data_IF_443330398173
#
_entry.id   IF_443330398173
#
_cell.length_a   1.000
_cell.length_b   1.000
_cell.length_c   1.000
_cell.angle_alpha   90.00
_cell.angle_beta   90.00
_cell.angle_gamma   90.00
#
_symmetry.space_group_name_H-M   'P 1'
#
loop_
_entity.id
_entity.type
_entity.pdbx_description
1 polymer ?
#
# COMPACT_ATOMS: atom_id res chain seq x y z
N UNK A 1 9.92 1.25 4.64
CA UNK A 1 9.08 1.91 6.15
C UNK A 1 7.47 1.94 5.87
N UNK A 2 7.06 1.75 6.81
CA UNK A 2 5.65 2.20 6.97
C UNK A 2 5.31 3.23 7.41
N UNK A 3 4.57 4.05 6.87
CA UNK A 3 3.47 5.34 7.42
C UNK A 3 2.15 5.19 7.79
N UNK A 4 1.20 5.55 8.26
CA UNK A 4 -0.18 5.42 9.07
C UNK A 4 -0.85 6.60 9.17
N UNK A 5 -1.83 6.53 8.13
CA UNK A 5 -2.92 8.02 8.42
C UNK A 5 -4.59 7.65 9.22
N UNK A 6 -4.57 8.12 9.71
CA UNK A 6 -5.82 8.43 10.05
C UNK A 6 -6.77 10.00 9.57
N UNK A 7 -8.10 9.99 9.60
CA UNK A 7 -8.96 10.84 9.20
C UNK A 7 -9.24 11.41 10.34
N UNK A 8 -9.27 12.64 10.39
CA UNK A 8 -9.67 13.97 11.30
C UNK A 8 -10.42 15.26 10.46
N UNK A 9 -11.47 15.28 10.71
CA UNK A 9 -12.49 15.84 10.06
C UNK A 9 -12.56 15.47 8.39
N UNK A 10 -11.58 15.94 7.40
CA UNK A 10 -11.72 16.03 6.03
C UNK A 10 -9.99 16.00 5.67
N UNK A 11 -9.28 15.56 6.60
CA UNK A 11 -8.08 15.89 6.54
C UNK A 11 -7.18 14.68 7.13
N UNK A 12 -6.44 13.98 6.00
CA UNK A 12 -5.23 12.75 6.40
C UNK A 12 -4.32 13.55 7.10
N UNK A 13 -3.94 12.77 8.58
CA UNK A 13 -3.11 12.89 9.45
C UNK A 13 -2.13 11.85 9.73
N UNK A 14 -0.95 12.05 10.02
CA UNK A 14 -0.60 10.95 10.88
C UNK A 14 -1.16 10.37 12.22
N UNK A 15 -1.20 8.71 12.10
CA UNK A 15 -1.66 7.84 12.99
C UNK A 15 -0.88 7.88 14.77
N UNK A 16 -1.20 8.69 15.35
CA UNK A 16 -0.46 8.45 16.86
C UNK A 16 -1.58 7.56 17.51
N UNK A 17 -1.07 6.57 17.78
CA UNK A 17 -1.93 4.99 18.61
C UNK A 17 -2.49 5.82 19.94
N UNK A 18 -1.85 7.33 20.14
CA UNK A 18 -2.38 7.99 21.82
C UNK A 18 -3.74 9.00 21.80
N UNK A 19 -3.40 9.15 20.49
CA UNK A 19 -4.17 10.93 20.04
C UNK A 19 -5.15 10.62 18.89
N UNK A 20 -4.94 9.20 18.18
CA UNK A 20 -6.22 9.10 16.95
C UNK A 20 -7.13 8.61 17.83
N UNK A 21 -8.53 8.76 17.48
CA UNK A 21 -9.85 8.50 17.89
C UNK A 21 -10.67 7.51 16.52
N UNK A 22 -10.06 7.69 15.52
CA UNK A 22 -10.17 6.67 14.09
C UNK A 22 -9.28 5.87 14.20
N UNK A 23 -9.76 4.47 12.90
CA UNK A 23 -8.85 3.38 12.77
C UNK A 23 -8.12 3.96 11.43
N UNK A 24 -7.16 3.55 11.49
CA UNK A 24 -6.38 3.34 10.29
C UNK A 24 -6.60 3.62 9.13
N UNK A 25 -7.14 5.02 8.00
CA UNK A 25 -7.66 4.32 6.65
C UNK A 25 -6.34 4.26 5.14
N UNK A 26 -5.11 4.20 5.80
CA UNK A 26 -4.10 4.53 5.02
C UNK A 26 -3.03 4.34 5.16
N UNK A 27 -1.96 2.95 4.64
CA UNK A 27 -1.28 2.29 5.13
C UNK A 27 -0.20 2.52 3.84
N UNK A 28 0.68 3.56 3.87
CA UNK A 28 1.63 3.85 2.58
C UNK A 28 2.85 3.09 3.43
N UNK A 29 3.78 1.90 2.11
CA UNK A 29 4.79 1.65 2.55
C UNK A 29 5.50 1.36 1.40
N UNK A 30 6.41 2.63 1.85
CA UNK A 30 7.52 2.80 0.89
C UNK A 30 8.92 1.81 1.08
N UNK A 31 8.99 1.55 0.12
CA UNK A 31 10.55 0.42 0.37
C UNK A 31 10.56 0.03 1.41
N UNK A 32 9.15 -1.04 1.55
CA UNK A 32 9.37 -1.22 3.13
C UNK A 32 10.17 -2.61 3.45
N UNK A 33 10.50 -2.86 4.46
CA UNK A 33 11.32 -4.64 5.29
C UNK A 33 10.17 -5.22 5.88
N UNK A 34 11.00 -6.39 5.89
CA UNK A 34 10.06 -7.46 6.18
C UNK A 34 9.19 -7.28 7.20
N UNK A 35 9.65 -6.69 8.52
CA UNK A 35 8.80 -5.78 10.11
C UNK A 35 7.26 -4.85 9.26
N UNK A 36 7.86 -4.00 8.54
CA UNK A 36 6.93 -3.34 7.74
C UNK A 36 5.67 -3.92 7.45
N UNK A 37 6.17 -5.20 6.56
CA UNK A 37 5.66 -5.75 5.74
C UNK A 37 4.10 -6.69 7.12
N UNK A 38 5.64 -7.60 7.66
CA UNK A 38 4.33 -8.30 8.44
C UNK A 38 3.47 -7.65 9.80
N UNK A 39 3.24 -6.20 9.98
CA UNK A 39 2.94 -5.60 10.58
C UNK A 39 1.50 -4.98 9.78
N UNK A 40 1.41 -4.83 8.45
CA UNK A 40 0.67 -4.54 7.62
C UNK A 40 -0.37 -5.81 7.73
N UNK A 41 0.32 -6.58 7.23
CA UNK A 41 -0.83 -8.60 7.05
C UNK A 41 -1.27 -9.01 8.60
N UNK A 42 -0.41 -8.88 9.80
CA UNK A 42 -0.69 -9.06 11.00
C UNK A 42 -2.31 -7.85 11.21
N UNK A 43 -1.98 -6.63 10.38
CA UNK A 43 -3.44 -5.97 11.01
C UNK A 43 -4.05 -6.26 9.76
N UNK A 44 -4.09 -6.67 8.63
CA UNK A 44 -5.49 -6.65 7.67
C UNK A 44 -6.13 -8.15 7.34
N UNK A 45 -4.94 -8.92 7.70
CA UNK A 45 -5.03 -10.65 7.51
C UNK A 45 -4.79 -10.50 5.80
N UNK A 46 -4.19 -9.71 5.31
CA UNK A 46 -3.98 -9.88 3.70
C UNK A 46 -2.27 -10.16 3.51
N UNK A 47 -2.02 -10.94 2.50
CA UNK A 47 -0.74 -11.13 1.67
C UNK A 47 0.26 -9.45 1.20
N UNK A 48 0.77 -9.27 1.39
CA UNK A 48 1.57 -8.33 0.80
C UNK A 48 2.17 -8.47 -0.32
N UNK A 49 1.96 -8.45 -1.63
CA UNK A 49 2.53 -8.80 -2.89
C UNK A 49 3.93 -8.64 -2.78
N UNK A 50 5.17 -9.43 -3.48
CA UNK A 50 6.84 -9.15 -3.49
C UNK A 50 7.21 -8.35 -4.45
N UNK A 51 8.25 -7.50 -4.52
CA UNK A 51 8.34 -6.46 -6.00
C UNK A 51 8.26 -7.50 -7.09
N UNK A 52 8.64 -9.17 -7.13
CA UNK A 52 8.92 -9.66 -8.41
C UNK A 52 7.51 -10.20 -8.73
N UNK A 53 6.11 -10.19 -7.78
CA UNK A 53 4.97 -10.74 -8.18
C UNK A 53 4.27 -8.96 -8.34
N UNK A 54 4.28 -7.88 -8.09
CA UNK A 54 4.01 -7.11 -8.48
C UNK A 54 4.32 -6.03 -10.12
N UNK A 55 5.53 -7.19 -10.46
CA UNK A 55 6.00 -6.97 -11.67
C UNK A 55 5.75 -7.69 -12.73
N UNK A 56 4.71 -8.60 -12.38
CA UNK A 56 3.79 -9.49 -13.64
C UNK A 56 2.89 -8.68 -13.87
N UNK A 57 2.80 -9.19 -15.16
CA UNK A 57 1.64 -8.40 -16.36
C UNK A 57 0.42 -8.16 -16.67
N UNK A 58 0.66 -9.95 -16.55
CA UNK A 58 -1.32 -10.55 -16.49
C UNK A 58 -1.75 -9.88 -15.16
N UNK A 59 -3.07 -9.93 -16.18
CA UNK A 59 -4.53 -8.90 -15.22
C UNK A 59 -4.65 -10.18 -13.91
N UNK A 60 -4.72 -10.93 -13.93
CA UNK A 60 -4.82 -11.88 -13.05
C UNK A 60 -3.80 -11.55 -11.48
N UNK A 61 -2.72 -10.83 -11.68
CA UNK A 61 -1.94 -10.68 -10.79
C UNK A 61 -2.05 -9.11 -10.52
N UNK A 62 -2.54 -8.17 -11.63
CA UNK A 62 -2.67 -6.93 -11.71
C UNK A 62 -4.65 -6.66 -10.85
N UNK A 63 -5.29 -7.38 -10.86
CA UNK A 63 -6.18 -6.56 -10.68
C UNK A 63 -7.05 -8.13 -10.08
N UNK A 64 -7.12 -8.06 -8.84
CA UNK A 64 -8.01 -9.77 -8.06
C UNK A 64 -8.30 -9.33 -6.54
N UNK A 65 -9.30 -10.48 -6.21
CA UNK A 65 -9.83 -10.30 -5.06
C UNK A 65 -9.15 -11.39 -3.91
N UNK A 66 -8.53 -11.34 -2.45
CA UNK A 66 -8.08 -12.46 -1.68
C UNK A 66 -8.54 -11.97 -0.66
N UNK A 67 -8.59 -12.73 0.61
CA UNK A 67 -9.02 -13.04 1.48
C UNK A 67 -10.05 -11.86 2.16
N UNK A 68 -10.81 -11.29 1.55
CA UNK A 68 -11.65 -10.05 1.18
C UNK A 68 -11.03 -9.07 1.26
N UNK A 69 -9.85 -9.01 0.64
CA UNK A 69 -9.01 -7.32 0.38
C UNK A 69 -9.25 -7.48 -1.35
N UNK A 70 -9.37 -6.49 -1.91
CA UNK A 70 -9.30 -6.19 -3.74
C UNK A 70 -7.75 -5.45 -3.48
N UNK A 71 -7.36 -5.98 -4.94
CA UNK A 71 -5.76 -5.45 -4.87
C UNK A 71 -5.86 -5.39 -6.55
N UNK A 72 -5.19 -4.17 -6.78
CA UNK A 72 -4.77 -3.52 -7.73
C UNK A 72 -3.31 -2.83 -7.80
N UNK A 73 -2.74 -3.35 -9.08
CA UNK A 73 -1.24 -3.11 -9.39
C UNK A 73 -1.04 -2.28 -10.89
N UNK A 74 -0.78 -0.40 -10.27
CA UNK A 74 -0.47 0.42 -12.04
C UNK A 74 1.07 0.00 -11.92
N UNK A 75 1.73 0.58 -13.64
CA UNK A 75 2.39 1.04 -13.37
C UNK A 75 2.79 2.43 -13.47
N UNK A 76 3.81 3.28 -12.74
CA UNK A 76 3.85 4.33 -12.25
C UNK A 76 4.93 4.84 -12.72
N UNK A 77 5.07 6.06 -13.20
CA UNK A 77 6.33 6.82 -13.73
C UNK A 77 7.09 7.88 -12.98
N UNK A 78 8.76 7.35 -12.46
CA UNK A 78 9.40 8.45 -11.38
C UNK A 78 10.51 8.92 -11.81
N UNK A 79 11.23 10.16 -11.61
CA UNK A 79 12.55 10.70 -12.08
C UNK A 79 11.94 11.26 -13.09
N UNK A 80 11.47 11.61 -13.78
CA UNK A 80 10.68 12.09 -15.12
C UNK A 80 11.39 13.54 -15.59
N UNK A 81 12.01 14.27 -14.67
CA UNK A 81 13.13 15.11 -14.91
C UNK A 81 14.48 14.70 -14.85
N UNK A 82 15.40 13.66 -14.81
CA UNK A 82 16.07 12.90 -15.14
C UNK A 82 16.23 12.57 -16.34
N UNK A 83 17.80 12.27 -16.89
CA UNK A 83 18.18 11.34 -18.01
C UNK A 83 17.67 9.78 -17.96
N UNK A 84 17.31 9.30 -16.60
CA UNK A 84 16.86 8.16 -16.46
C UNK A 84 15.78 7.53 -15.45
N UNK A 85 14.39 8.28 -16.41
CA UNK A 85 13.01 8.30 -15.84
C UNK A 85 12.90 6.33 -16.02
N UNK A 86 12.23 5.86 -14.82
CA UNK A 86 12.09 4.74 -14.27
C UNK A 86 10.17 4.54 -14.10
N UNK A 87 10.17 3.09 -14.48
CA UNK A 87 8.82 2.31 -14.54
C UNK A 87 8.99 1.41 -13.18
N UNK A 88 7.95 1.71 -12.35
CA UNK A 88 7.88 1.43 -10.79
C UNK A 88 6.72 1.02 -10.75
N UNK A 89 5.99 -0.17 -10.66
CA UNK A 89 4.50 -1.21 -10.03
C UNK A 89 4.49 -0.36 -8.93
N UNK A 90 3.36 -0.24 -8.76
CA UNK A 90 2.05 0.26 -6.91
C UNK A 90 1.46 -0.37 -6.94
N UNK A 91 1.22 -1.02 -6.19
CA UNK A 91 0.20 -2.16 -5.37
C UNK A 91 -0.76 -0.89 -4.57
N UNK A 92 -1.93 -1.23 -4.55
CA UNK A 92 -3.08 -0.41 -3.96
C UNK A 92 -3.93 -2.00 -3.23
N UNK A 93 -3.93 -2.01 -2.16
CA UNK A 93 -4.50 -3.02 -1.21
C UNK A 93 -5.70 -2.57 -0.63
N UNK A 94 -6.91 -2.72 -1.10
CA UNK A 94 -8.55 -1.96 0.27
C UNK A 94 -8.75 -3.28 0.76
N UNK A 95 -8.93 -3.73 1.81
CA UNK A 95 -9.71 -4.27 2.88
C UNK A 95 -10.52 -3.02 3.72
N UNK A 96 -11.39 -3.77 4.02
CA UNK A 96 -12.67 -2.62 5.16
C UNK A 96 -12.34 -1.35 5.52
N UNK A 97 -12.51 -0.28 4.29
CA UNK A 97 -12.18 0.52 4.02
C UNK A 97 -11.29 1.24 4.59
N UNK A 98 -10.06 0.54 4.65
CA UNK A 98 -8.13 0.69 4.94
C UNK A 98 -7.23 0.57 3.51
N UNK A 99 -7.04 1.53 2.80
CA UNK A 99 -6.26 1.44 2.00
C UNK A 99 -4.55 0.95 2.13
N UNK A 100 -3.84 0.23 1.78
CA UNK A 100 -2.50 0.52 1.39
C UNK A 100 -1.98 0.58 0.12
N UNK A 101 -0.70 1.34 0.42
CA UNK A 101 -0.01 1.48 -0.92
C UNK A 101 1.73 0.73 -0.64
N UNK A 102 1.77 0.09 -1.77
CA UNK A 102 3.13 -0.99 -2.01
C UNK A 102 3.90 -0.17 -2.84
N UNK A 103 5.16 0.08 -2.85
CA UNK A 103 6.07 0.95 -3.68
C UNK A 103 7.48 0.84 -3.44
#
# INVERSE_FOLDING_TARGET
>A
MLRIYTRTEDKLVPFDAEKSTGLPIWLDLISPNEEDVARVEGLLGVDVPSRAEMEEIELSARLYAEGGATFMTLTALANLDTEAPIKTPITFILKNGTLVTVR
#
